data_IF_571665510098
#
_entry.id   IF_571665510098
#
_cell.length_a   1.000
_cell.length_b   1.000
_cell.length_c   1.000
_cell.angle_alpha   90.00
_cell.angle_beta   90.00
_cell.angle_gamma   90.00
#
_symmetry.space_group_name_H-M   'P 1'
#
loop_
_entity.id
_entity.type
_entity.pdbx_description
1 polymer ?
#
# COMPACT_ATOMS: atom_id res chain seq x y z
N UNK A 1 4.41 -21.45 29.40
CA UNK A 1 3.16 -21.48 28.31
C UNK A 1 3.48 -21.65 26.95
N UNK A 2 2.71 -22.59 26.55
CA UNK A 2 3.18 -23.29 25.27
C UNK A 2 1.61 -22.54 24.40
N UNK A 3 2.74 -21.33 23.42
CA UNK A 3 1.42 -21.27 22.19
C UNK A 3 0.85 -22.38 21.81
N UNK A 4 -0.50 -21.97 21.45
CA UNK A 4 -1.70 -22.87 20.79
C UNK A 4 -1.36 -23.08 19.51
N UNK A 5 -1.02 -24.12 18.94
CA UNK A 5 -0.78 -24.22 17.44
C UNK A 5 -1.63 -23.57 16.61
N UNK A 6 -3.48 -23.33 16.86
CA UNK A 6 -4.00 -22.16 15.88
C UNK A 6 -3.18 -21.04 16.11
N UNK A 7 -2.53 -20.24 17.12
CA UNK A 7 -1.65 -19.19 17.22
C UNK A 7 -0.57 -19.19 16.30
N UNK A 8 0.13 -20.21 16.44
CA UNK A 8 1.39 -20.08 15.72
C UNK A 8 1.16 -20.03 13.92
N UNK A 9 0.08 -21.03 13.73
CA UNK A 9 -0.93 -20.89 12.12
C UNK A 9 -1.22 -19.59 11.60
N UNK A 10 -1.91 -18.90 12.81
CA UNK A 10 -2.41 -17.08 12.01
C UNK A 10 -1.63 -16.79 11.82
N UNK A 11 -0.12 -16.28 12.96
CA UNK A 11 0.80 -15.54 12.92
C UNK A 11 2.04 -16.12 11.91
N UNK A 12 2.03 -17.36 11.48
CA UNK A 12 2.64 -17.95 10.26
C UNK A 12 1.90 -17.13 8.94
N UNK A 13 0.62 -17.53 8.82
CA UNK A 13 -0.21 -16.64 7.80
C UNK A 13 -0.42 -15.20 7.48
N UNK A 14 -0.06 -14.54 8.39
CA UNK A 14 0.17 -13.19 8.48
C UNK A 14 1.57 -12.53 8.12
N UNK A 15 2.66 -13.50 8.69
CA UNK A 15 3.96 -13.03 7.92
C UNK A 15 4.59 -13.27 7.00
N UNK A 16 3.15 -14.52 6.17
CA UNK A 16 3.54 -14.62 4.82
C UNK A 16 2.62 -13.53 3.86
N UNK A 17 1.73 -13.14 4.13
CA UNK A 17 1.18 -11.86 4.04
C UNK A 17 1.39 -10.90 3.76
N UNK A 18 2.12 -10.75 5.00
CA UNK A 18 2.93 -9.21 4.87
C UNK A 18 4.07 -9.33 3.88
N UNK A 19 4.95 -10.49 4.14
CA UNK A 19 5.60 -10.45 3.19
C UNK A 19 5.59 -10.40 1.43
N UNK A 20 4.19 -10.89 1.40
CA UNK A 20 3.49 -10.69 -0.15
C UNK A 20 3.53 -9.62 -0.46
N UNK A 21 3.13 -8.25 0.79
CA UNK A 21 2.35 -6.71 0.34
C UNK A 21 3.52 -6.37 0.36
N UNK A 22 4.78 -6.32 1.65
CA UNK A 22 5.79 -5.89 1.31
C UNK A 22 7.07 -5.94 -0.60
N UNK A 23 6.84 -7.62 -1.45
CA UNK A 23 7.37 -7.59 -1.88
C UNK A 23 6.42 -6.78 -3.48
N UNK A 24 5.14 -6.95 -3.33
CA UNK A 24 4.01 -6.26 -4.29
C UNK A 24 4.23 -4.70 -4.21
N UNK A 25 5.23 -4.14 -3.00
CA UNK A 25 5.23 -2.74 -2.91
C UNK A 25 5.12 -2.06 -4.30
N UNK A 26 4.06 -0.83 -4.49
CA UNK A 26 4.44 -0.02 -5.56
C UNK A 26 5.85 1.09 -5.31
N UNK A 27 6.09 1.32 -6.29
CA UNK A 27 7.97 2.34 -6.03
C UNK A 27 7.20 3.78 -6.59
N UNK A 28 7.53 4.20 -5.42
CA UNK A 28 7.21 5.85 -6.13
C UNK A 28 7.92 6.33 -7.16
N UNK A 29 7.29 6.96 -8.01
CA UNK A 29 7.85 7.95 -9.38
C UNK A 29 7.82 6.94 -10.18
N UNK A 30 7.22 5.52 -10.32
CA UNK A 30 6.94 4.49 -11.58
C UNK A 30 5.62 3.57 -11.60
N UNK A 31 5.12 4.33 -11.23
CA UNK A 31 3.47 4.39 -12.11
C UNK A 31 3.26 5.67 -12.75
N UNK A 32 2.59 5.32 -14.04
CA UNK A 32 2.23 6.60 -14.82
C UNK A 32 1.07 6.62 -14.46
N UNK A 33 0.39 7.93 -14.64
CA UNK A 33 -0.94 8.47 -14.82
C UNK A 33 -1.90 7.77 -15.03
N UNK A 34 -2.16 7.04 -16.47
CA UNK A 34 -3.09 5.74 -16.61
C UNK A 34 -3.06 5.07 -16.09
N UNK A 35 -1.92 4.12 -15.19
CA UNK A 35 -1.94 2.93 -14.21
C UNK A 35 -2.67 3.67 -13.32
N UNK A 36 -2.30 4.39 -12.46
CA UNK A 36 -2.79 5.04 -11.18
C UNK A 36 -4.21 4.96 -10.82
N UNK A 37 -4.84 5.89 -12.20
CA UNK A 37 -6.33 5.82 -12.19
C UNK A 37 -6.90 4.48 -12.47
N UNK A 38 -6.60 3.78 -13.15
CA UNK A 38 -7.09 2.31 -13.23
C UNK A 38 -6.63 1.94 -12.01
N UNK A 39 -5.88 1.94 -11.25
CA UNK A 39 -5.66 1.34 -9.53
C UNK A 39 -6.93 1.95 -8.88
N UNK A 40 -6.56 3.12 -8.70
CA UNK A 40 -8.05 3.85 -7.67
C UNK A 40 -9.42 3.61 -8.08
N UNK A 41 -9.60 3.29 -9.49
CA UNK A 41 -11.40 2.83 -10.22
C UNK A 41 -11.27 1.28 -9.38
N UNK A 42 -10.97 0.43 -9.00
CA UNK A 42 -10.38 -0.92 -9.12
C UNK A 42 -10.29 -1.03 -7.16
N UNK A 43 -9.94 -0.01 -6.44
CA UNK A 43 -9.66 -0.20 -5.36
C UNK A 43 -11.24 0.35 -4.41
N UNK A 44 -11.28 0.05 -3.10
CA UNK A 44 -11.87 0.65 -1.98
C UNK A 44 -11.44 2.51 -1.91
N UNK A 45 -10.89 3.09 -2.17
CA UNK A 45 -10.32 4.15 -2.14
C UNK A 45 -11.00 5.25 -2.49
N UNK A 46 -12.00 6.09 -1.45
CA UNK A 46 -12.36 6.90 -2.19
C UNK A 46 -12.35 8.32 -1.66
N UNK A 47 -11.61 8.74 -0.73
CA UNK A 47 -11.21 9.99 -0.23
C UNK A 47 -10.74 10.72 -1.53
N UNK A 48 -10.99 11.55 -1.93
CA UNK A 48 -10.22 12.47 -2.66
C UNK A 48 -8.86 13.24 -2.29
N UNK A 49 -8.39 13.76 -0.69
CA UNK A 49 -7.56 13.80 0.16
C UNK A 49 -6.33 12.72 -0.41
N UNK A 50 -7.01 11.48 0.18
CA UNK A 50 -5.98 10.37 -0.28
C UNK A 50 -5.86 9.92 -1.61
N UNK A 51 -6.63 10.15 -2.26
CA UNK A 51 -6.43 9.97 -3.52
C UNK A 51 -5.16 10.98 -4.42
N UNK A 52 -5.51 12.23 -3.80
CA UNK A 52 -4.51 13.00 -4.71
C UNK A 52 -3.07 12.65 -3.58
N UNK A 53 -2.82 12.57 -2.58
CA UNK A 53 -1.49 12.42 -2.13
C UNK A 53 -1.06 10.90 -2.42
N UNK A 54 -2.09 9.90 -2.92
CA UNK A 54 -1.14 8.65 -3.67
C UNK A 54 -0.74 9.35 -5.08
N UNK A 55 -1.17 10.27 -5.91
CA UNK A 55 -0.90 10.59 -6.92
C UNK A 55 0.32 11.28 -6.99
N UNK A 56 0.27 12.06 -6.17
CA UNK A 56 1.63 12.92 -5.57
C UNK A 56 2.78 12.13 -5.76
N UNK A 57 2.32 10.88 -4.47
CA UNK A 57 3.67 10.29 -4.43
C UNK A 57 4.08 9.11 -5.61
N UNK A 58 3.31 8.54 -6.23
CA UNK A 58 3.07 7.18 -6.78
C UNK A 58 3.41 8.04 -8.22
N UNK A 59 3.01 8.64 -8.82
CA UNK A 59 2.81 9.36 -9.76
C UNK A 59 4.36 10.66 -10.55
N UNK A 60 3.95 11.70 -9.16
CA UNK A 60 5.00 12.53 -9.35
C UNK A 60 6.45 12.58 -8.35
N UNK A 61 6.36 11.83 -7.66
CA UNK A 61 7.40 11.37 -6.67
C UNK A 61 7.61 12.11 -5.33
N UNK A 62 6.84 13.16 -5.56
CA UNK A 62 6.60 13.81 -3.79
C UNK A 62 7.08 13.61 -3.14
N UNK A 63 7.67 13.56 -1.78
CA UNK A 63 8.08 12.77 -0.44
C UNK A 63 6.75 12.31 0.40
N UNK A 64 7.13 10.83 0.53
CA UNK A 64 6.11 10.46 2.27
C UNK A 64 5.53 11.68 3.06
N UNK A 65 6.50 12.05 3.39
CA UNK A 65 6.74 13.50 4.26
C UNK A 65 6.14 14.68 3.95
N UNK A 66 6.24 15.01 3.01
CA UNK A 66 5.20 16.78 1.86
C UNK A 66 4.34 16.01 1.83
N UNK A 67 3.73 14.94 1.48
CA UNK A 67 2.31 14.52 0.92
C UNK A 67 1.60 14.75 2.28
N UNK A 68 2.73 13.89 3.69
CA UNK A 68 1.66 13.58 4.19
C UNK A 68 1.12 14.90 5.57
N UNK A 69 2.13 16.03 5.37
CA UNK A 69 2.15 17.54 5.79
C UNK A 69 1.10 18.36 5.22
N UNK A 70 0.49 17.95 4.13
CA UNK A 70 -0.73 18.66 3.40
C UNK A 70 -1.86 17.97 4.16
#
# INVERSE_FOLDING_TARGET
>A
MMLNRKDADYYLGKEIMLARIRRGALIPAKVNEEHFWLLIGISSIHSEKIIQALRDYLVFGVSRKDVCER
#
